data_IF_813961955530
#
_entry.id   IF_813961955530
#
_cell.length_a   1.000
_cell.length_b   1.000
_cell.length_c   1.000
_cell.angle_alpha   90.00
_cell.angle_beta   90.00
_cell.angle_gamma   90.00
#
_symmetry.space_group_name_H-M   'P 1'
#
loop_
_entity.id
_entity.type
_entity.pdbx_description
1 polymer ?
#
# COMPACT_ATOMS: atom_id res chain seq x y z
N UNK A 1 5.99 3.66 17.24
CA UNK A 1 6.84 2.51 16.30
C UNK A 1 5.95 1.88 15.21
N UNK A 2 6.51 2.03 14.28
CA UNK A 2 6.00 1.63 12.84
C UNK A 2 6.02 0.12 12.72
N UNK A 3 5.15 -0.43 12.97
CA UNK A 3 5.45 -2.34 12.34
C UNK A 3 5.15 -2.41 11.55
N UNK A 4 5.98 -3.20 10.41
CA UNK A 4 5.96 -3.68 9.16
C UNK A 4 5.28 -4.67 8.95
N UNK A 5 4.52 -4.67 8.28
CA UNK A 5 3.15 -6.37 7.79
C UNK A 5 3.77 -6.28 6.77
N UNK A 6 3.04 -7.56 6.22
CA UNK A 6 2.80 -8.26 4.59
C UNK A 6 2.00 -7.40 4.06
N UNK A 7 1.81 -7.75 2.57
CA UNK A 7 1.36 -6.75 1.62
C UNK A 7 -0.61 -7.20 2.16
N UNK A 8 -0.79 -9.14 2.20
CA UNK A 8 -2.28 -9.05 2.52
C UNK A 8 -2.69 -8.17 3.82
N UNK A 9 -1.43 -8.37 5.62
CA UNK A 9 -2.11 -7.80 6.47
C UNK A 9 -2.26 -6.80 6.97
N UNK A 10 -1.09 -5.26 6.06
CA UNK A 10 -1.19 -4.30 5.74
C UNK A 10 -2.60 -3.81 4.85
N UNK A 11 -3.04 -4.50 3.72
CA UNK A 11 -3.90 -4.10 2.93
C UNK A 11 -5.60 -4.01 4.04
N UNK A 12 -5.19 -5.47 4.66
CA UNK A 12 -6.39 -5.69 5.64
C UNK A 12 -6.60 -4.67 6.70
N UNK A 13 -5.37 -4.09 7.65
CA UNK A 13 -5.75 -2.92 8.19
C UNK A 13 -6.10 -1.56 8.05
N UNK A 14 -5.58 -1.49 6.50
CA UNK A 14 -6.25 -0.06 5.70
C UNK A 14 -7.41 0.02 4.91
N UNK A 15 -8.39 -1.11 4.70
CA UNK A 15 -9.75 -1.45 4.43
C UNK A 15 -9.18 -1.88 3.15
N UNK A 16 -8.35 -1.81 1.92
CA UNK A 16 -7.95 -2.19 0.73
C UNK A 16 -7.77 -3.76 0.20
N UNK A 17 -8.21 -3.93 -0.61
CA UNK A 17 -7.56 -5.12 -1.12
C UNK A 17 -5.78 -5.64 -1.38
N UNK A 18 -6.13 -7.00 -1.33
CA UNK A 18 -4.48 -6.79 -1.32
C UNK A 18 -4.09 -7.11 -2.79
N UNK A 19 -4.86 -7.04 -4.17
CA UNK A 19 -4.54 -6.54 -5.00
C UNK A 19 -4.19 -5.63 -5.88
N UNK A 20 -4.76 -4.61 -5.00
CA UNK A 20 -4.80 -3.16 -5.06
C UNK A 20 -3.10 -2.72 -4.51
N UNK A 21 -3.03 -3.26 -3.44
CA UNK A 21 -1.39 -2.70 -2.88
C UNK A 21 -0.11 -3.72 -3.98
N UNK A 22 -0.82 -4.80 -4.70
CA UNK A 22 0.17 -5.30 -5.06
C UNK A 22 0.29 -3.92 -6.38
N UNK A 23 -0.90 -3.90 -7.01
CA UNK A 23 -1.12 -3.10 -8.21
C UNK A 23 -0.16 -1.85 -7.81
N UNK A 24 -0.22 -0.90 -6.77
CA UNK A 24 0.21 -0.09 -6.71
C UNK A 24 1.56 -0.10 -6.29
N UNK A 25 2.50 -1.04 -5.95
CA UNK A 25 4.01 -1.41 -5.78
C UNK A 25 3.77 -1.78 -7.56
N UNK A 26 3.37 -2.66 -8.38
CA UNK A 26 3.78 -2.79 -9.69
C UNK A 26 3.86 -1.53 -10.59
N UNK A 27 3.70 -0.49 -10.13
CA UNK A 27 2.85 0.68 -10.62
C UNK A 27 3.98 1.97 -10.38
N UNK A 28 4.58 1.09 -9.22
CA UNK A 28 5.74 2.12 -8.84
C UNK A 28 4.89 3.56 -7.70
N UNK A 29 3.59 3.14 -7.32
CA UNK A 29 2.71 4.20 -6.65
C UNK A 29 3.06 4.32 -4.83
N UNK A 30 3.98 2.83 -4.66
CA UNK A 30 4.47 2.79 -3.40
C UNK A 30 5.90 2.03 -3.41
N UNK A 31 6.69 1.94 -2.25
CA UNK A 31 7.79 1.50 -2.27
C UNK A 31 7.72 0.41 -0.97
N UNK A 32 7.82 -0.81 -0.41
CA UNK A 32 8.07 -1.19 0.31
C UNK A 32 9.39 -0.40 1.46
N UNK A 33 8.89 -0.50 2.76
CA UNK A 33 9.24 0.28 3.94
C UNK A 33 10.58 -0.98 4.76
N UNK A 34 9.89 -2.30 3.98
CA UNK A 34 11.31 -3.58 4.29
C UNK A 34 10.98 -4.54 3.46
N UNK A 35 12.03 -5.86 3.66
CA UNK A 35 11.53 -6.61 3.13
C UNK A 35 11.88 -7.93 4.01
N UNK A 36 11.30 -8.77 4.37
CA UNK A 36 11.27 -10.53 5.27
C UNK A 36 12.32 -11.07 4.76
N UNK A 37 12.72 -12.00 5.94
CA UNK A 37 13.96 -13.18 5.21
C UNK A 37 13.90 -13.88 4.09
N UNK A 38 12.48 -13.70 3.16
CA UNK A 38 12.21 -14.36 2.02
C UNK A 38 12.69 -13.54 1.09
N UNK A 39 12.86 -12.19 1.12
CA UNK A 39 12.68 -11.28 0.43
C UNK A 39 10.98 -10.43 0.16
N UNK A 40 11.02 -10.90 0.62
CA UNK A 40 8.96 -10.20 0.29
C UNK A 40 8.54 -9.68 0.80
N UNK A 41 7.65 -7.80 -0.14
CA UNK A 41 7.53 -6.69 0.82
C UNK A 41 6.98 -6.78 1.49
N UNK A 42 7.56 -5.52 2.63
CA UNK A 42 6.55 -5.06 3.96
C UNK A 42 6.48 -4.09 3.83
N UNK A 43 5.02 -3.81 4.19
CA UNK A 43 4.68 -2.15 4.61
C UNK A 43 3.97 -1.77 5.64
N UNK A 44 4.29 -0.29 5.91
CA UNK A 44 3.65 0.30 7.26
C UNK A 44 2.27 0.38 6.83
N UNK A 45 1.45 0.51 7.83
CA UNK A 45 0.25 1.16 7.80
C UNK A 45 0.00 2.56 7.03
N UNK A 46 0.94 3.45 7.17
CA UNK A 46 1.20 4.89 6.96
C UNK A 46 1.61 4.59 5.31
N UNK A 47 2.21 4.22 5.17
CA UNK A 47 2.76 3.67 3.32
C UNK A 47 1.36 3.65 2.51
N UNK A 48 0.52 2.23 3.43
CA UNK A 48 -0.71 1.83 2.69
C UNK A 48 -1.63 3.37 2.59
N UNK A 49 -1.76 4.02 3.31
CA UNK A 49 -2.86 5.00 3.95
C UNK A 49 -2.72 6.30 3.05
N UNK A 50 -1.36 6.34 2.74
CA UNK A 50 -1.37 7.65 1.67
C UNK A 50 -1.82 7.11 0.72
N UNK A 51 -1.01 5.61 0.28
CA UNK A 51 -1.46 5.78 -1.25
C UNK A 51 -2.75 5.51 -2.01
N UNK A 52 -3.81 5.17 -0.63
CA UNK A 52 -4.77 4.86 -0.82
C UNK A 52 -5.46 6.33 -1.00
N UNK A 53 -4.74 7.50 -0.41
CA UNK A 53 -5.47 8.54 -0.18
C UNK A 53 -5.07 9.51 -1.84
N UNK A 54 -3.84 9.21 -2.12
CA UNK A 54 -3.47 9.91 -3.55
C UNK A 54 -4.32 8.97 -4.47
N UNK A 55 -4.51 7.86 -4.55
CA UNK A 55 -5.30 7.19 -5.20
C UNK A 55 -7.07 7.68 -5.35
N UNK A 56 -7.62 7.97 -4.26
CA UNK A 56 -8.68 8.23 -3.94
C UNK A 56 -8.79 9.73 -5.04
N UNK A 57 -8.09 10.40 -4.22
CA UNK A 57 -7.57 12.09 -4.82
C UNK A 57 -7.91 12.58 -6.26
N UNK A 58 -6.74 10.82 -6.90
CA UNK A 58 -7.03 10.96 -8.43
C UNK A 58 -7.93 10.69 -9.02
N UNK A 59 -9.01 9.95 -8.43
CA UNK A 59 -10.03 9.17 -9.00
C UNK A 59 -11.25 10.28 -9.28
N UNK A 60 -11.32 11.08 -8.02
CA UNK A 60 -12.38 12.61 -7.84
C UNK A 60 -11.84 13.49 -8.63
N UNK A 61 -10.80 13.73 -9.16
CA UNK A 61 -9.95 14.87 -9.88
C UNK A 61 -10.43 14.46 -11.48
N UNK A 62 -10.50 12.93 -11.61
CA UNK A 62 -11.06 12.41 -13.00
C UNK A 62 -12.48 12.46 -13.15
N UNK A 63 -13.65 13.13 -12.50
CA UNK A 63 -14.80 12.87 -12.57
C UNK A 63 -15.14 14.41 -12.35
N UNK A 64 -14.34 15.14 -12.63
CA UNK A 64 -14.87 16.60 -12.62
C UNK A 64 -14.44 17.14 -13.69
#
# INVERSE_FOLDING_TARGET
>A
MQTLLSGPESAALCGVSPVTVRNWKRRGLITPDGLDERGRPLYSQLTIARAEARTRQRASRAAA
#
